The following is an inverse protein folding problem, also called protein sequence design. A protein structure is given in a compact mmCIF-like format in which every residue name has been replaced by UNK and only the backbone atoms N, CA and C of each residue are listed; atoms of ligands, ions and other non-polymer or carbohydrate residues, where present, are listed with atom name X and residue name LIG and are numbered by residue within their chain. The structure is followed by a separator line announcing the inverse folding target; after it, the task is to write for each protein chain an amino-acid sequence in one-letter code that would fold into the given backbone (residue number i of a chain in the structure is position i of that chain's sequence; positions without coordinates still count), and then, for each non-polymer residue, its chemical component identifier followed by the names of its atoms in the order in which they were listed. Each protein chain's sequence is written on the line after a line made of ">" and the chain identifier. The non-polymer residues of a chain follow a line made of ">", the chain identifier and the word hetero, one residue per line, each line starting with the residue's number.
data_IF_486827924211
#
_entry.id   IF_486827924211
#
_cell.length_a   1.000
_cell.length_b   1.000
_cell.length_c   1.000
_cell.angle_alpha   90.00
_cell.angle_beta   90.00
_cell.angle_gamma   90.00
#
_symmetry.space_group_name_H-M   'P 1'
#
loop_
_entity.id
_entity.type
_entity.pdbx_description
1 polymer ?
#
# COMPACT_ATOMS: atom_id res chain seq x y z
N UNK A 1 -14.54 -17.67 -0.01
CA UNK A 1 -14.58 -17.18 -1.45
C UNK A 1 -13.09 -16.01 -1.91
N UNK A 2 -12.60 -16.40 -2.90
CA UNK A 2 -11.95 -15.53 -3.33
C UNK A 2 -11.95 -14.02 -2.85
N UNK A 3 -10.83 -13.43 -2.86
CA UNK A 3 -11.06 -11.93 -2.47
C UNK A 3 -10.69 -11.24 -4.04
N UNK A 4 -11.40 -10.13 -4.08
CA UNK A 4 -10.80 -9.25 -5.42
C UNK A 4 -9.87 -9.08 -5.08
N UNK A 5 -9.12 -8.56 -6.58
CA UNK A 5 -7.90 -8.17 -6.81
C UNK A 5 -8.13 -7.01 -7.43
N UNK A 6 -6.96 -5.67 -6.76
CA UNK A 6 -7.05 -4.51 -7.17
C UNK A 6 -5.48 -4.27 -7.17
N UNK A 7 -5.28 -2.88 -7.50
CA UNK A 7 -3.81 -2.70 -8.19
C UNK A 7 -3.28 -1.30 -7.64
N UNK A 8 -2.38 -0.87 -6.92
CA UNK A 8 -1.89 0.52 -6.52
C UNK A 8 -1.80 1.27 -7.63
N UNK A 9 -2.13 2.25 -8.16
CA UNK A 9 -1.51 3.02 -9.27
C UNK A 9 -0.58 3.82 -9.11
N UNK A 10 0.52 3.73 -7.82
CA UNK A 10 1.85 4.74 -8.28
C UNK A 10 2.46 3.69 -8.70
N UNK A 11 2.41 1.57 -8.59
CA UNK A 11 3.11 1.11 -9.57
C UNK A 11 3.32 1.82 -11.38
N UNK A 12 2.04 2.34 -11.65
CA UNK A 12 1.81 2.77 -13.01
C UNK A 12 2.08 4.55 -13.18
N UNK A 13 2.67 5.04 -12.17
CA UNK A 13 2.68 6.42 -11.83
C UNK A 13 2.69 7.22 -13.35
N UNK A 14 3.87 6.97 -13.81
CA UNK A 14 4.36 7.22 -15.01
C UNK A 14 3.62 7.10 -16.31
N UNK A 15 2.63 6.46 -16.55
CA UNK A 15 1.93 6.14 -17.18
C UNK A 15 0.43 6.89 -16.69
N UNK A 16 0.21 7.15 -15.78
CA UNK A 16 -1.03 7.78 -15.07
C UNK A 16 -1.06 9.46 -15.41
N UNK A 17 0.56 9.87 -15.15
CA UNK A 17 0.78 11.49 -16.01
C UNK A 17 0.70 11.27 -17.00
N UNK A 18 0.65 10.39 -18.10
CA UNK A 18 0.62 10.63 -19.28
C UNK A 18 -0.62 10.55 -19.76
N UNK A 19 -1.53 9.70 -19.38
CA UNK A 19 -3.30 9.13 -19.89
C UNK A 19 -3.76 8.94 -18.58
N UNK A 20 -3.93 9.37 -17.82
CA UNK A 20 -5.01 9.05 -16.30
C UNK A 20 -5.74 7.62 -16.93
N UNK A 21 -7.25 8.04 -17.65
CA UNK A 21 -8.37 7.20 -18.01
C UNK A 21 -7.58 6.56 -18.74
N UNK A 22 -6.85 6.31 -19.49
CA UNK A 22 -6.67 5.15 -20.53
C UNK A 22 -5.68 4.26 -19.46
N UNK A 23 -4.48 4.73 -18.24
CA UNK A 23 -4.27 3.43 -17.96
C UNK A 23 -5.28 3.07 -17.07
N UNK A 24 -6.30 3.27 -16.29
CA UNK A 24 -7.23 2.46 -15.32
C UNK A 24 -7.58 1.88 -16.50
N UNK A 25 -8.18 2.49 -17.71
CA UNK A 25 -8.74 1.37 -18.41
C UNK A 25 -7.70 -0.13 -18.62
N UNK A 26 -6.74 0.66 -18.47
CA UNK A 26 -5.59 -1.13 -19.19
C UNK A 26 -5.82 -2.01 -18.02
N UNK A 27 -5.74 -1.42 -16.73
CA UNK A 27 -5.83 -1.96 -15.64
C UNK A 27 -6.95 -2.56 -15.41
N UNK A 28 -8.12 -2.42 -15.78
CA UNK A 28 -9.61 -3.20 -15.93
C UNK A 28 -9.12 -4.28 -17.22
N UNK A 29 -8.96 -3.95 -18.11
CA UNK A 29 -8.42 -4.85 -19.42
C UNK A 29 -7.65 -6.04 -18.99
N UNK A 30 -6.40 -6.00 -18.12
CA UNK A 30 -5.65 -7.01 -17.63
C UNK A 30 -6.51 -7.68 -16.22
N UNK A 31 -7.49 -7.34 -16.27
CA UNK A 31 -8.52 -7.82 -15.33
C UNK A 31 -8.23 -7.59 -14.07
N UNK A 32 -8.03 -6.45 -13.46
CA UNK A 32 -8.36 -5.68 -11.83
C UNK A 32 -9.41 -5.83 -11.70
N UNK A 33 -10.29 -6.32 -9.82
CA UNK A 33 -11.46 -5.92 -9.82
C UNK A 33 -11.51 -4.49 -9.41
N UNK A 34 -10.43 -3.88 -8.95
CA UNK A 34 -9.90 -2.50 -8.32
C UNK A 34 -8.81 -2.11 -8.51
N UNK A 35 -8.85 -0.02 -7.98
CA UNK A 35 -7.74 0.80 -8.03
C UNK A 35 -7.60 1.26 -6.57
N UNK A 36 -6.15 1.30 -6.41
CA UNK A 36 -5.63 2.03 -4.94
C UNK A 36 -4.87 3.51 -6.04
N UNK A 37 -6.11 4.42 -5.67
CA UNK A 37 -4.98 6.10 -6.09
C UNK A 37 -3.67 6.29 -5.08
N UNK A 38 -2.71 7.31 -6.15
CA UNK A 38 -1.83 7.27 -5.35
C UNK A 38 -1.69 8.74 -6.40
N UNK A 39 -2.37 9.76 -5.86
CA UNK A 39 -2.99 11.22 -6.11
C UNK A 39 -4.38 11.26 -7.40
N UNK A 40 -4.52 11.86 -7.44
CA UNK A 40 -5.76 12.58 -8.61
C UNK A 40 -4.78 13.16 -9.79
N UNK A 41 -4.08 13.54 -10.21
CA UNK A 41 -3.29 14.22 -11.51
C UNK A 41 -3.85 14.85 -11.89
N UNK A 42 -4.78 15.96 -10.54
CA UNK A 42 -5.64 17.35 -11.34
C UNK A 42 -7.24 16.69 -11.91
N UNK A 43 -7.44 15.77 -12.20
CA UNK A 43 -8.21 14.74 -12.40
C UNK A 43 -9.65 15.19 -11.34
N UNK A 44 -11.31 15.57 -11.51
CA UNK A 44 -11.89 16.12 -11.35
C UNK A 44 -12.63 14.75 -10.33
N UNK A 45 -12.84 14.53 -8.87
CA UNK A 45 -13.56 13.57 -8.54
C UNK A 45 -14.44 12.92 -8.98
N UNK A 46 -15.55 13.88 -9.16
CA UNK A 46 -17.08 13.28 -10.26
C UNK A 46 -17.01 12.60 -11.50
N UNK A 47 -15.42 13.37 -11.74
CA UNK A 47 -15.45 12.22 -13.52
C UNK A 47 -14.95 10.95 -13.08
N UNK A 48 -13.75 11.10 -12.23
CA UNK A 48 -13.53 9.54 -11.92
C UNK A 48 -14.07 8.82 -11.57
N UNK A 49 -14.96 9.23 -10.58
CA UNK A 49 -16.07 8.12 -10.24
C UNK A 49 -17.13 7.67 -11.52
N UNK A 50 -17.62 8.75 -12.40
CA UNK A 50 -18.52 8.53 -13.25
C UNK A 50 -17.27 6.85 -14.35
N UNK A 51 -15.91 8.05 -14.35
CA UNK A 51 -15.48 6.84 -15.40
C UNK A 51 -15.42 5.45 -14.56
N UNK A 52 -15.27 5.14 -13.47
CA UNK A 52 -14.96 3.83 -12.65
C UNK A 52 -16.00 3.44 -13.23
N UNK A 53 -17.37 3.83 -12.93
CA UNK A 53 -18.45 3.51 -12.61
C UNK A 53 -18.67 2.74 -14.36
N UNK A 54 -18.59 3.89 -14.84
CA UNK A 54 -18.75 2.96 -17.05
C UNK A 54 -17.82 1.69 -16.87
N UNK A 55 -16.67 2.29 -16.97
CA UNK A 55 -15.81 0.45 -17.08
C UNK A 55 -16.44 -0.72 -15.78
N UNK A 56 -16.86 -0.28 -15.22
CA UNK A 56 -16.68 -1.48 -13.81
C UNK A 56 -15.73 -1.46 -13.17
N UNK A 57 -14.88 -0.98 -12.77
CA UNK A 57 -13.47 -0.83 -11.65
C UNK A 57 -13.78 -0.01 -10.56
N UNK A 58 -13.33 -1.06 -9.36
CA UNK A 58 -14.11 -0.48 -8.30
C UNK A 58 -12.94 0.59 -7.62
N UNK A 59 -13.23 1.70 -7.16
CA UNK A 59 -12.07 2.61 -6.65
C UNK A 59 -11.97 2.64 -5.50
N UNK A 60 -11.49 1.17 -4.10
CA UNK A 60 -11.13 0.84 -3.21
C UNK A 60 -11.07 1.37 -2.09
N UNK A 61 -9.41 2.47 -2.57
CA UNK A 61 -8.81 2.84 -1.28
C UNK A 61 -8.14 4.35 -2.07
N UNK A 62 -6.72 4.81 -1.25
CA UNK A 62 -6.01 6.44 -1.91
C UNK A 62 -5.51 5.87 -0.69
N UNK A 63 -3.68 6.29 -1.39
CA UNK A 63 -2.65 6.50 -0.38
C UNK A 63 -2.25 7.96 -0.91
N UNK A 64 -2.58 8.39 0.63
CA UNK A 64 -2.62 10.45 0.89
C UNK A 64 -1.68 10.64 1.66
N UNK A 65 -0.73 11.50 1.63
CA UNK A 65 0.36 12.14 2.48
C UNK A 65 0.05 12.12 3.53
N UNK A 66 0.57 11.92 4.60
CA UNK A 66 -0.07 12.20 6.34
C UNK A 66 -0.34 13.98 6.56
N UNK A 67 0.65 14.50 5.81
CA UNK A 67 0.72 15.89 6.46
C UNK A 67 -0.41 16.59 5.73
N UNK A 68 -1.02 16.03 4.52
CA UNK A 68 -1.94 16.99 3.44
C UNK A 68 -3.06 16.23 3.99
N UNK A 69 -3.12 14.92 4.58
CA UNK A 69 -4.83 14.89 5.47
C UNK A 69 -4.81 15.85 6.71
N UNK A 70 -3.80 16.10 7.46
CA UNK A 70 -3.70 16.46 8.87
C UNK A 70 -3.92 18.22 8.92
N UNK A 71 -3.20 18.69 7.27
CA UNK A 71 -3.55 20.04 7.39
C UNK A 71 -5.09 20.41 7.09
N UNK A 72 -5.98 19.46 6.08
CA UNK A 72 -7.09 19.94 5.78
C UNK A 72 -7.38 18.55 5.44
N UNK A 73 -7.67 17.52 6.44
CA UNK A 73 -8.80 16.40 6.64
C UNK A 73 -9.61 16.42 5.79
N UNK A 74 -10.80 17.11 5.96
CA UNK A 74 -12.09 17.43 5.31
C UNK A 74 -12.08 17.52 3.75
N UNK A 75 -11.07 18.81 3.60
CA UNK A 75 -10.88 19.12 2.18
C UNK A 75 -10.52 17.56 1.28
N UNK A 76 -9.45 17.37 2.13
CA UNK A 76 -8.67 16.62 1.09
C UNK A 76 -9.74 14.99 1.28
N UNK A 77 -9.88 14.89 2.15
CA UNK A 77 -10.75 13.23 2.20
C UNK A 77 -12.17 13.47 1.92
N UNK A 78 -12.84 14.45 1.40
CA UNK A 78 -14.01 14.79 0.23
C UNK A 78 -13.62 14.23 -0.72
N UNK A 79 -12.34 14.27 -1.39
CA UNK A 79 -12.59 13.97 -2.79
C UNK A 79 -12.95 12.51 -3.18
N UNK A 80 -12.08 12.06 -2.26
CA UNK A 80 -12.12 10.58 -2.32
C UNK A 80 -13.05 9.93 -2.01
N UNK A 81 -14.30 10.29 -1.09
CA UNK A 81 -15.67 9.89 -0.40
C UNK A 81 -16.05 10.43 -1.86
N UNK A 82 -15.81 11.48 -2.33
CA UNK A 82 -16.98 11.67 -4.06
C UNK A 82 -16.56 10.71 -5.01
N UNK A 83 -15.18 10.20 -4.98
CA UNK A 83 -14.95 9.24 -6.07
C UNK A 83 -15.58 7.34 -5.52
N UNK A 84 -15.83 7.59 -4.35
CA UNK A 84 -16.65 6.43 -4.19
C UNK A 84 -15.35 5.21 -3.28
N UNK A 85 -14.56 5.75 -3.12
CA UNK A 85 -13.26 4.99 -1.98
C UNK A 85 -13.97 4.41 -0.63
N UNK A 86 -13.53 3.13 -0.33
CA UNK A 86 -13.92 2.83 1.02
C UNK A 86 -13.17 3.52 1.98
N UNK A 87 -11.44 3.29 1.65
CA UNK A 87 -10.39 3.39 2.24
C UNK A 87 -9.79 5.11 1.77
N UNK A 88 -8.92 4.95 2.87
CA UNK A 88 -7.99 6.27 2.70
C UNK A 88 -6.84 5.86 3.70
N UNK A 89 -5.66 6.04 3.01
CA UNK A 89 -4.16 5.18 3.74
C UNK A 89 -3.25 6.31 4.10
N UNK A 90 -3.03 6.29 4.65
CA UNK A 90 -1.29 6.68 5.36
C UNK A 90 0.10 5.86 4.49
N UNK A 91 0.64 6.66 3.65
CA UNK A 91 1.18 5.68 2.63
C UNK A 91 2.64 5.49 3.32
N UNK A 92 2.98 6.55 4.06
CA UNK A 92 4.70 6.96 4.52
C UNK A 92 4.48 7.84 5.86
N UNK A 93 6.04 7.49 6.61
CA UNK A 93 6.00 8.99 7.52
C UNK A 93 7.07 8.90 7.21
N UNK A 94 7.90 10.60 7.35
CA UNK A 94 8.79 11.02 7.36
C UNK A 94 9.76 10.88 8.71
N UNK A 95 11.08 10.83 8.64
CA UNK A 95 11.53 10.49 10.08
C UNK A 95 11.36 10.88 10.95
N UNK A 96 11.28 12.26 10.96
CA UNK A 96 10.70 13.01 12.35
C UNK A 96 9.51 12.33 12.64
N UNK A 97 8.64 11.90 12.21
CA UNK A 97 7.29 11.04 12.61
C UNK A 97 7.29 10.01 12.92
N UNK A 98 8.61 9.19 13.06
CA UNK A 98 8.56 7.76 13.02
C UNK A 98 8.41 7.03 14.04
N UNK A 99 7.81 5.62 14.55
CA UNK A 99 8.33 5.30 15.59
C UNK A 99 9.92 5.51 16.41
N UNK A 100 9.68 5.37 17.75
CA UNK A 100 11.17 5.91 18.51
C UNK A 100 11.78 7.21 17.88
N UNK A 101 11.02 8.17 17.36
CA UNK A 101 11.67 9.74 17.20
C UNK A 101 10.72 10.50 18.78
N UNK A 102 11.14 11.45 18.50
CA UNK A 102 10.10 12.48 19.66
C UNK A 102 8.87 12.44 19.52
N UNK A 103 8.97 12.99 17.93
CA UNK A 103 7.87 13.01 17.08
C UNK A 103 6.50 12.29 16.61
N UNK A 104 7.18 11.10 17.27
CA UNK A 104 6.22 9.74 17.35
C UNK A 104 4.56 10.19 17.90
N UNK A 105 4.77 10.44 18.84
CA UNK A 105 3.40 10.48 20.11
C UNK A 105 2.25 11.53 19.31
N UNK A 106 2.94 12.85 18.82
CA UNK A 106 2.35 13.69 17.90
C UNK A 106 2.16 13.24 16.94
N UNK A 107 2.52 12.19 15.83
CA UNK A 107 1.76 11.46 14.87
C UNK A 107 0.91 10.40 15.29
N UNK A 108 0.85 9.94 16.44
CA UNK A 108 -0.30 8.98 16.80
C UNK A 108 -1.53 9.95 16.83
N UNK A 109 -1.35 11.03 17.47
CA UNK A 109 -2.89 12.06 17.74
C UNK A 109 -3.70 12.98 16.19
N UNK A 110 -2.13 12.64 15.85
CA UNK A 110 -2.59 13.25 14.20
C UNK A 110 -2.84 12.30 13.45
N UNK A 111 -2.77 10.85 13.47
CA UNK A 111 -3.42 9.72 13.16
C UNK A 111 -4.45 9.86 13.32
N UNK A 112 -4.77 9.57 14.83
CA UNK A 112 -5.99 9.90 15.13
C UNK A 112 -7.09 10.74 14.83
N UNK A 113 -6.60 12.12 14.63
CA UNK A 113 -7.48 13.56 14.20
C UNK A 113 -8.17 12.85 12.43
N UNK A 114 -7.02 11.92 12.09
CA UNK A 114 -7.59 12.05 10.56
C UNK A 114 -8.32 10.84 10.73
N UNK A 115 -8.69 10.45 11.46
CA UNK A 115 -9.08 8.88 11.51
C UNK A 115 -10.61 8.69 11.61
N UNK A 116 -10.86 10.26 13.01
CA UNK A 116 -12.06 10.88 13.23
C UNK A 116 -12.89 11.56 11.96
N UNK A 117 -11.66 12.52 11.56
CA UNK A 117 -12.48 13.22 9.93
C UNK A 117 -12.62 11.89 8.93
N UNK A 118 -12.00 11.12 8.48
CA UNK A 118 -12.28 9.81 7.61
C UNK A 118 -13.74 9.25 7.90
N UNK A 119 -13.70 9.43 9.06
CA UNK A 119 -14.90 8.21 9.48
C UNK A 119 -16.11 9.13 9.39
N UNK A 120 -16.24 10.46 9.66
CA UNK A 120 -17.43 11.59 9.50
C UNK A 120 -17.60 11.50 8.27
N UNK A 121 -16.61 11.50 7.26
CA UNK A 121 -17.09 10.71 5.75
C UNK A 121 -17.26 10.03 5.44
N UNK A 122 -17.66 9.00 6.09
CA UNK A 122 -18.20 7.46 5.82
C UNK A 122 -16.54 6.78 5.33
N UNK A 123 -15.52 7.17 5.40
CA UNK A 123 -14.40 6.59 5.46
C UNK A 123 -13.30 5.96 5.95
N UNK A 124 -12.87 4.46 6.16
CA UNK A 124 -12.35 4.13 7.00
C UNK A 124 -10.59 4.52 6.89
N UNK A 125 -9.83 4.95 7.75
CA UNK A 125 -8.68 5.57 7.48
C UNK A 125 -7.63 3.94 7.59
N UNK A 126 -6.62 4.18 6.79
CA UNK A 126 -5.69 2.98 6.45
C UNK A 126 -4.27 3.21 7.22
N UNK A 127 -3.38 2.26 7.76
CA UNK A 127 -2.03 2.57 7.58
C UNK A 127 -1.34 1.73 6.84
N UNK A 128 -0.36 1.85 5.88
CA UNK A 128 0.65 0.85 4.86
C UNK A 128 2.04 0.94 5.73
N UNK A 129 2.71 -0.29 6.14
CA UNK A 129 4.16 -0.31 6.66
C UNK A 129 4.91 -0.31 5.60
N UNK A 130 6.33 0.07 6.43
CA UNK A 130 7.50 -0.64 5.38
C UNK A 130 8.04 -1.17 6.53
N UNK A 131 9.18 -1.39 6.65
CA UNK A 131 10.07 -1.65 7.63
C UNK A 131 10.74 -0.96 8.71
N UNK A 132 10.82 -0.23 8.65
CA UNK A 132 11.02 0.87 9.74
C UNK A 132 10.08 1.00 10.65
N UNK A 133 8.69 0.77 10.92
CA UNK A 133 8.04 -0.03 11.76
C UNK A 133 8.20 -1.03 12.77
N UNK A 134 9.21 -1.63 12.24
CA UNK A 134 9.26 -3.06 13.13
C UNK A 134 10.85 -2.68 13.85
N UNK A 135 11.42 -1.64 14.47
CA UNK A 135 11.69 -1.21 15.17
C UNK A 135 10.95 -1.70 16.70
N UNK A 136 11.88 -2.18 17.29
CA UNK A 136 10.89 -2.18 19.15
C UNK A 136 11.10 -1.03 19.88
N UNK A 137 10.24 -0.70 20.34
CA UNK A 137 9.77 -0.01 21.14
C UNK A 137 9.07 -0.92 22.64
N UNK A 138 10.12 -1.09 23.55
CA UNK A 138 9.81 -1.60 24.79
C UNK A 138 9.88 -3.55 24.53
N UNK A 139 10.12 -3.70 23.48
CA UNK A 139 9.80 -5.39 23.15
C UNK A 139 8.82 -5.22 22.22
N UNK A 140 7.76 -4.57 21.91
CA UNK A 140 7.15 -4.24 21.08
C UNK A 140 7.29 -3.80 19.78
N UNK A 141 7.07 -4.24 18.42
CA UNK A 141 6.94 -3.54 17.63
C UNK A 141 6.44 -2.26 17.34
N UNK A 142 7.02 -1.28 16.59
CA UNK A 142 6.22 -0.09 17.17
C UNK A 142 5.19 -0.05 16.40
N UNK A 143 4.86 -0.86 15.24
CA UNK A 143 3.73 -0.66 14.52
C UNK A 143 2.69 -1.65 15.17
N UNK A 144 2.87 -2.49 16.05
CA UNK A 144 2.04 -2.84 16.91
C UNK A 144 1.41 -1.77 17.94
N UNK A 145 2.82 -0.76 18.57
CA UNK A 145 2.28 0.08 19.43
C UNK A 145 0.98 0.96 18.81
N UNK A 146 1.62 1.31 17.12
CA UNK A 146 0.56 2.57 16.96
C UNK A 146 -0.70 1.59 17.12
N UNK A 147 -1.26 0.50 16.42
CA UNK A 147 -2.17 -0.55 15.69
C UNK A 147 -2.88 -0.40 17.56
N UNK A 148 -2.47 -0.65 18.79
CA UNK A 148 -2.81 -0.39 19.98
C UNK A 148 -3.11 0.83 20.77
N UNK A 149 -2.64 2.04 20.75
CA UNK A 149 -2.74 3.21 20.77
C UNK A 149 -4.34 3.78 20.08
N UNK A 150 -4.17 3.43 18.78
CA UNK A 150 -5.77 3.83 18.42
C UNK A 150 -6.49 2.85 18.04
N UNK A 151 -7.64 3.16 18.33
CA UNK A 151 -8.67 2.29 18.22
C UNK A 151 -9.14 1.88 16.35
N UNK A 152 -9.49 0.52 16.66
CA UNK A 152 -9.90 0.33 15.30
C UNK A 152 -10.88 0.57 14.28
N UNK A 153 -11.74 1.12 14.98
CA UNK A 153 -13.02 1.76 14.23
C UNK A 153 -12.40 3.20 13.72
N UNK A 154 -11.04 3.78 14.14
CA UNK A 154 -10.73 4.73 13.84
C UNK A 154 -8.98 4.84 12.42
N UNK A 155 -8.19 3.36 13.01
CA UNK A 155 -7.70 2.99 12.29
C UNK A 155 -7.56 1.53 11.95
N UNK A 156 -7.46 1.08 11.04
CA UNK A 156 -7.10 -0.41 10.71
C UNK A 156 -5.74 -0.32 9.57
N UNK A 157 -5.38 -2.07 9.67
CA UNK A 157 -4.20 -1.87 8.75
C UNK A 157 -4.14 -1.95 7.21
N UNK A 158 -3.53 -2.07 6.81
CA UNK A 158 -3.01 -2.00 5.24
C UNK A 158 -1.78 -2.55 5.54
N UNK A 159 -1.94 -4.12 5.12
CA UNK A 159 -0.02 -4.88 5.41
C UNK A 159 0.60 -4.97 3.84
N UNK A 160 1.78 -4.20 4.28
CA UNK A 160 2.75 -4.93 2.88
C UNK A 160 3.52 -6.05 3.71
N UNK A 161 3.29 -6.80 2.61
CA UNK A 161 3.94 -7.98 2.63
C UNK A 161 5.74 -8.38 2.85
N UNK A 162 5.57 -7.32 1.80
CA UNK A 162 7.10 -7.02 1.10
C UNK A 162 7.83 -6.80 2.09
N UNK A 163 7.50 -5.46 2.62
CA UNK A 163 8.42 -5.03 3.92
C UNK A 163 7.83 -5.81 5.73
N UNK A 164 7.20 -6.62 5.63
CA UNK A 164 6.85 -7.28 6.47
C UNK A 164 8.16 -8.11 6.87
N UNK A 165 8.38 -8.93 5.29
CA UNK A 165 9.39 -10.16 5.28
C UNK A 165 10.66 -9.27 5.31
N UNK A 166 10.93 -7.99 4.32
CA UNK A 166 12.40 -7.23 4.82
C UNK A 166 12.23 -6.91 6.16
N UNK A 167 11.49 -6.59 7.19
CA UNK A 167 12.23 -6.62 8.40
C UNK A 167 12.37 -8.31 9.11
N UNK A 168 12.12 -9.40 8.08
CA UNK A 168 12.57 -10.56 8.81
C UNK A 168 11.38 -11.42 9.87
N UNK A 169 10.11 -10.70 8.99
CA UNK A 169 8.72 -11.42 9.64
C UNK A 169 8.17 -12.47 9.07
N UNK A 170 7.63 -13.24 9.14
CA UNK A 170 6.66 -14.20 8.55
C UNK A 170 5.61 -13.40 7.80
N UNK A 171 5.22 -12.92 6.47
CA UNK A 171 4.08 -11.96 6.05
C UNK A 171 2.59 -12.75 6.34
N UNK A 172 2.60 -14.21 6.42
CA UNK A 172 1.28 -14.90 6.66
C UNK A 172 0.89 -14.85 7.81
N UNK A 173 1.67 -14.79 8.92
CA UNK A 173 1.32 -15.05 10.37
C UNK A 173 1.33 -13.19 11.04
N UNK A 174 1.72 -12.85 10.40
CA UNK A 174 1.45 -11.08 10.55
C UNK A 174 0.36 -10.50 10.30
N UNK A 175 -0.22 -11.28 9.04
CA UNK A 175 -1.67 -10.61 8.11
C UNK A 175 -2.66 -11.26 9.82
N UNK A 176 -2.50 -12.43 9.49
CA UNK A 176 -3.85 -13.53 10.82
C UNK A 176 -3.69 -12.81 11.78
N UNK A 177 -2.48 -11.95 12.88
CA UNK A 177 -2.70 -11.40 13.95
C UNK A 177 -3.32 -10.36 13.86
N UNK A 178 -3.67 -9.60 12.50
CA UNK A 178 -4.40 -8.43 12.28
C UNK A 178 -5.95 -9.35 11.85
N UNK A 179 -6.28 -10.23 12.06
CA UNK A 179 -7.17 -10.75 11.69
C UNK A 179 -8.71 -10.09 12.25
N UNK A 180 -9.23 -9.63 11.22
CA UNK A 180 -10.76 -8.96 11.14
C UNK A 180 -10.64 -7.14 11.51
N UNK A 181 -9.20 -6.61 11.24
CA UNK A 181 -8.35 -5.50 11.40
C UNK A 181 -7.78 -5.47 10.40
N UNK A 182 -7.28 -6.07 9.19
CA UNK A 182 -6.79 -5.98 8.00
C UNK A 182 -7.74 -6.67 6.40
N UNK A 183 -8.36 -5.02 6.54
CA UNK A 183 -9.55 -4.92 5.18
C UNK A 183 -8.53 -5.47 3.90
N UNK A 184 -7.39 -4.77 3.83
CA UNK A 184 -6.59 -4.68 2.46
C UNK A 184 -4.91 -5.12 2.90
N UNK A 185 -4.95 -5.91 2.13
CA UNK A 185 -3.42 -6.36 2.54
C UNK A 185 -2.07 -6.24 0.47
N UNK A 186 -1.19 -5.64 0.82
CA UNK A 186 -0.56 -5.30 0.01
C UNK A 186 0.24 -7.18 -0.44
N UNK A 187 0.05 -7.05 -1.74
CA UNK A 187 0.76 -8.05 -2.50
C UNK A 187 2.03 -7.59 -3.45
N UNK A 188 3.16 -7.18 -2.61
CA UNK A 188 4.56 -6.80 -3.21
C UNK A 188 5.64 -8.32 -3.00
N UNK A 189 6.22 -7.99 -4.26
CA UNK A 189 7.47 -9.30 -4.37
C UNK A 189 9.01 -8.87 -4.36
N UNK A 190 9.79 -9.04 -4.24
CA UNK A 190 10.94 -9.07 -4.32
C UNK A 190 12.35 -10.50 -3.94
N UNK A 191 13.41 -9.70 -5.20
CA UNK A 191 14.51 -10.56 -4.86
C UNK A 191 15.41 -9.94 -4.24
N UNK A 192 15.94 -10.44 -3.25
CA UNK A 192 17.47 -10.11 -2.35
C UNK A 192 18.79 -10.60 -2.56
N UNK A 193 19.77 -10.81 -3.07
CA UNK A 193 20.76 -11.11 -3.10
C UNK A 193 21.92 -11.08 -1.76
N UNK A 194 22.81 -11.11 -0.82
CA UNK A 194 23.18 -11.27 0.07
C UNK A 194 22.58 -10.01 1.36
N UNK A 195 23.58 -9.80 2.22
CA UNK A 195 22.79 -9.65 3.95
C UNK A 195 22.76 -8.57 3.80
N UNK A 196 23.12 -7.43 2.90
CA UNK A 196 22.50 -6.34 2.91
C UNK A 196 21.62 -5.48 1.70
N UNK A 197 20.65 -4.49 2.12
CA UNK A 197 19.40 -4.51 1.69
C UNK A 197 20.04 -3.23 0.43
N UNK A 198 21.15 -2.32 0.60
CA UNK A 198 21.32 -1.51 -0.73
C UNK A 198 20.86 -0.32 0.04
N UNK A 199 20.46 0.88 -0.87
CA UNK A 199 19.26 1.99 -1.11
C UNK A 199 17.99 1.46 -1.00
N UNK A 200 17.22 0.60 -0.25
CA UNK A 200 15.72 0.65 -0.20
C UNK A 200 15.06 1.59 -0.83
N UNK A 201 15.05 2.98 0.16
CA UNK A 201 14.34 4.28 -0.03
C UNK A 201 14.59 4.30 -1.56
N UNK A 202 15.66 5.10 -2.08
CA UNK A 202 15.66 5.26 -3.74
C UNK A 202 14.63 4.77 -4.44
N UNK A 203 14.49 3.21 -4.37
CA UNK A 203 13.23 2.57 -5.46
C UNK A 203 12.04 3.00 -5.15
N UNK A 204 11.53 3.64 -4.16
CA UNK A 204 9.97 3.90 -3.83
C UNK A 204 10.23 5.58 -3.71
N UNK A 205 11.43 5.89 -4.80
CA UNK A 205 11.25 7.21 -4.69
C UNK A 205 11.58 8.41 -3.51
N UNK A 206 11.97 7.89 -2.68
CA UNK A 206 12.35 8.74 -1.43
C UNK A 206 13.87 8.70 -1.69
N UNK A 207 14.64 9.38 -1.65
CA UNK A 207 16.25 10.10 -1.40
C UNK A 207 17.15 10.24 -0.23
N UNK A 208 17.26 8.45 -0.14
CA UNK A 208 18.09 8.41 1.02
C UNK A 208 19.31 8.70 0.99
N UNK A 209 19.82 9.98 2.11
CA UNK A 209 21.41 10.34 1.94
C UNK A 209 22.56 9.17 2.31
N UNK A 210 21.89 8.04 2.95
CA UNK A 210 22.52 6.87 3.39
C UNK A 210 24.14 6.68 2.08
N UNK A 211 25.36 7.63 2.50
CA UNK A 211 26.74 6.75 1.99
C UNK A 211 26.86 5.37 1.82
N UNK A 212 26.50 4.37 1.23
CA UNK A 212 26.84 3.64 1.24
C UNK A 212 27.10 3.16 -0.54
N UNK A 213 28.36 2.58 -0.29
CA UNK A 213 28.87 2.32 -1.76
C UNK A 213 28.16 1.52 -2.61
N UNK A 214 27.86 1.63 -3.82
CA UNK A 214 26.76 1.19 -4.61
C UNK A 214 27.72 -0.84 -4.74
N UNK A 215 26.68 -1.59 -4.09
CA UNK A 215 26.94 -3.37 -4.53
C UNK A 215 25.34 -3.39 -5.94
N UNK A 216 26.11 -3.55 -6.96
CA UNK A 216 24.89 -3.78 -7.59
C UNK A 216 24.17 -5.03 -7.63
N UNK A 217 22.71 -4.66 -7.31
CA UNK A 217 22.05 -5.57 -7.45
C UNK A 217 21.32 -6.26 -6.16
N UNK A 218 21.28 -5.75 -4.78
CA UNK A 218 21.47 -6.44 -4.14
C UNK A 218 20.04 -6.84 -3.29
N UNK A 219 18.96 -5.63 -4.18
CA UNK A 219 17.61 -5.78 -3.47
C UNK A 219 16.72 -5.15 -5.03
N UNK A 220 15.65 -6.11 -5.60
CA UNK A 220 14.64 -5.42 -6.84
C UNK A 220 13.40 -6.03 -6.09
N UNK A 221 12.36 -5.40 -6.84
CA UNK A 221 10.83 -5.22 -7.02
C UNK A 221 10.61 -6.10 -8.16
N UNK A 222 9.87 -6.87 -8.17
CA UNK A 222 9.88 -8.18 -8.83
C UNK A 222 8.05 -8.13 -9.26
N UNK A 223 7.60 -8.47 -10.24
CA UNK A 223 6.09 -9.00 -10.07
C UNK A 223 5.85 -10.29 -9.10
N UNK A 224 4.33 -10.03 -8.92
CA UNK A 224 3.98 -10.88 -7.52
C UNK A 224 4.26 -12.38 -8.42
N UNK A 225 4.62 -13.62 -7.59
CA UNK A 225 5.05 -14.71 -8.02
C UNK A 225 5.85 -15.18 -8.28
N UNK A 226 7.13 -13.68 -8.87
CA UNK A 226 8.23 -13.60 -9.63
C UNK A 226 9.68 -13.65 -8.30
N UNK A 227 8.98 -13.46 -7.18
CA UNK A 227 10.30 -13.29 -6.84
C UNK A 227 10.42 -14.12 -5.35
N UNK A 228 10.62 -14.05 -3.90
CA UNK A 228 10.75 -14.71 -2.63
C UNK A 228 9.78 -14.76 -1.72
N UNK A 229 8.58 -14.22 -1.71
CA UNK A 229 7.45 -14.25 -1.62
C UNK A 229 6.42 -15.44 -1.74
N UNK A 230 5.98 -16.29 -0.50
CA UNK A 230 5.17 -17.10 -0.40
C UNK A 230 3.84 -16.83 -0.80
N UNK A 231 3.58 -16.33 -1.59
CA UNK A 231 2.35 -15.43 -2.07
C UNK A 231 1.26 -16.82 -1.73
N UNK A 232 1.38 -18.16 -2.35
CA UNK A 232 0.12 -19.10 -1.75
C UNK A 232 -0.38 -18.67 -0.15
N UNK A 233 0.80 -18.87 0.97
CA UNK A 233 0.66 -19.04 1.95
C UNK A 233 -0.14 -17.62 2.62
N UNK A 234 0.32 -16.42 1.76
CA UNK A 234 -0.33 -14.83 2.23
C UNK A 234 -0.85 -14.47 1.50
N UNK A 235 -2.14 -15.44 0.45
CA UNK A 235 -3.37 -15.38 0.14
C UNK A 235 -4.47 -15.95 0.87
N UNK A 236 -3.92 -17.27 1.24
CA UNK A 236 -4.48 -17.86 2.36
C UNK A 236 -4.64 -17.48 3.91
N UNK A 237 -3.65 -16.50 4.23
CA UNK A 237 -3.72 -15.66 5.06
C UNK A 237 -4.68 -14.59 5.34
N UNK A 238 -4.52 -13.79 4.53
CA UNK A 238 -5.98 -12.94 3.98
C UNK A 238 -7.28 -13.89 3.91
N UNK A 239 -7.34 -14.53 3.40
CA UNK A 239 -8.61 -15.09 3.46
C UNK A 239 -8.62 -15.22 4.59
N UNK A 240 -8.30 -16.73 5.60
CA UNK A 240 -8.51 -16.49 7.21
C UNK A 240 -8.77 -15.50 8.04
N UNK A 241 -7.76 -14.16 7.73
CA UNK A 241 -7.85 -13.00 8.22
C UNK A 241 -9.23 -12.19 8.43
N UNK A 242 -10.00 -12.71 7.11
CA UNK A 242 -11.09 -11.86 6.78
C UNK A 242 -10.67 -10.24 6.43
N UNK A 243 -9.65 -10.56 5.29
CA UNK A 243 -9.57 -9.48 4.19
C UNK A 243 -10.28 -9.33 3.42
N UNK A 244 -10.46 -8.14 2.55
CA UNK A 244 -11.41 -7.55 1.95
C UNK A 244 -11.28 -7.34 0.28
N UNK A 245 -9.72 -7.16 0.64
CA UNK A 245 -8.84 -6.66 -0.93
C UNK A 245 -7.40 -7.46 -0.64
N UNK A 246 -6.74 -8.09 -1.88
CA UNK A 246 -5.52 -7.99 -2.13
C UNK A 246 -5.32 -6.74 -2.94
N UNK A 247 -4.42 -6.45 -2.98
CA UNK A 247 -3.75 -5.04 -3.96
C UNK A 247 -2.19 -5.18 -4.46
N UNK A 248 -2.01 -5.37 -5.77
CA UNK A 248 -0.51 -5.60 -5.83
C UNK A 248 -0.27 -4.49 -6.26
N UNK A 249 0.95 -4.17 -5.38
CA UNK A 249 2.23 -3.12 -6.06
C UNK A 249 3.41 -3.57 -6.24
N UNK A 250 3.94 -2.64 -6.92
CA UNK A 250 5.38 -2.64 -7.59
C UNK A 250 5.89 -1.27 -7.89
N UNK A 251 7.04 -0.55 -6.57
CA UNK A 251 7.17 0.88 -6.70
C UNK A 251 8.07 1.07 -8.42
N UNK A 252 8.96 -0.31 -8.44
CA UNK A 252 9.80 -0.19 -9.54
C UNK A 252 9.83 -1.43 -10.51
N UNK A 253 9.62 -1.14 -11.76
CA UNK A 253 10.05 -2.36 -12.61
C UNK A 253 11.23 -3.27 -12.08
N UNK A 254 11.47 -4.20 -12.74
CA UNK A 254 12.79 -5.14 -12.51
C UNK A 254 13.47 -4.13 -13.72
N UNK A 255 14.42 -4.86 -13.65
CA UNK A 255 15.56 -4.17 -14.49
C UNK A 255 15.04 -4.89 -15.91
N UNK A 256 15.30 -4.04 -17.03
CA UNK A 256 14.75 -4.04 -18.48
C UNK A 256 12.94 -4.58 -18.60
N UNK A 257 12.48 -4.51 -17.28
CA UNK A 257 10.97 -4.30 -17.56
C UNK A 257 10.79 -2.75 -17.55
N UNK A 258 8.83 -3.07 -17.66
CA UNK A 258 8.40 -1.40 -17.57
C UNK A 258 7.18 -1.77 -16.54
N UNK A 259 6.91 -0.68 -15.98
CA UNK A 259 5.66 -0.60 -14.61
C UNK A 259 4.77 -1.44 -15.33
N UNK A 260 3.87 -1.36 -16.86
CA UNK A 260 2.89 -1.92 -17.05
C UNK A 260 2.94 -3.62 -17.50
N UNK A 261 4.25 -3.88 -18.02
CA UNK A 261 4.75 -5.58 -17.93
C UNK A 261 4.46 -6.12 -16.68
N UNK A 262 5.24 -5.56 -15.79
CA UNK A 262 5.03 -6.13 -14.23
C UNK A 262 3.82 -5.94 -13.64
N UNK A 263 2.61 -5.63 -13.61
CA UNK A 263 1.46 -5.21 -13.57
C UNK A 263 0.84 -6.68 -14.37
N UNK A 264 1.00 -6.72 -15.26
CA UNK A 264 0.62 -7.43 -16.45
C UNK A 264 0.89 -8.76 -16.05
N UNK A 265 1.99 -9.32 -15.36
CA UNK A 265 2.42 -10.34 -15.10
C UNK A 265 2.49 -10.84 -13.75
N UNK A 266 2.33 -9.56 -12.48
CA UNK A 266 1.92 -10.19 -11.61
C UNK A 266 -0.05 -10.61 -11.30
N UNK A 267 -0.88 -10.04 -12.38
CA UNK A 267 -2.21 -10.11 -12.05
C UNK A 267 -2.37 -11.66 -13.23
N UNK A 268 -1.39 -11.82 -14.27
CA UNK A 268 -1.52 -13.69 -14.36
C UNK A 268 -1.06 -14.40 -14.15
N UNK A 269 -0.06 -14.32 -13.36
CA UNK A 269 -0.02 -15.45 -12.14
C UNK A 269 -0.66 -15.35 -11.00
N UNK A 270 -1.46 -14.55 -10.51
CA UNK A 270 -2.82 -14.60 -9.77
C UNK A 270 -3.82 -15.21 -10.51
N UNK A 271 -3.98 -15.21 -11.42
CA UNK A 271 -4.97 -15.60 -12.05
C UNK A 271 -4.41 -17.74 -12.47
N UNK A 272 -3.20 -17.46 -12.34
CA UNK A 272 -2.71 -19.25 -12.46
C UNK A 272 -3.34 -19.77 -10.94
N UNK A 273 -3.40 -19.00 -10.09
CA UNK A 273 -3.95 -19.57 -8.68
C UNK A 273 -5.29 -19.39 -8.49
N UNK A 274 -5.74 -19.67 -9.40
CA UNK A 274 -7.40 -18.84 -9.69
C UNK A 274 -7.78 -17.26 -9.18
N UNK A 275 -7.19 -16.41 -8.66
CA UNK A 275 -7.09 -15.47 -7.91
C UNK A 275 -7.57 -14.28 -9.23
#
# INVERSE_FOLDING_TARGET
>A
MKLPVAVQLYSVRDEMEKDFYGTIQKMKDLGYDGVEFAGLFGEEPSKIKDFCAEIGIIPISAHVPYYDMLENPEKVLSDYAEIGCKYVVVPYLTEECRPGTDGFAATVEGIRKIGEAAKALGLQLLYHNHDFEFVTIDGEYALDVLYSTVPSDLLKTEIDTCWVNVAGVNPAEYVEKYSGRSPVVHLKDFKKSGDKLGKLYDLIGIDDDAQEEEEEDSFSFMPVGYGVQDIPAILAACENAGAEWVVVEQDSPAKNDTPLNSVKLSREYLKTLNW
#
